data_IF_578644038942
#
_entry.id   IF_578644038942
#
_cell.length_a   1.000
_cell.length_b   1.000
_cell.length_c   1.000
_cell.angle_alpha   90.00
_cell.angle_beta   90.00
_cell.angle_gamma   90.00
#
_symmetry.space_group_name_H-M   'P 1'
#
loop_
_entity.id
_entity.type
_entity.pdbx_description
1 polymer ?
#
# COMPACT_ATOMS: atom_id res chain seq x y z
N UNK A 1 -10.32 -19.98 19.85
CA UNK A 1 -10.85 -19.07 18.86
C UNK A 1 -10.33 -18.82 17.42
N UNK A 2 -10.78 -18.83 16.20
CA UNK A 2 -9.71 -18.67 15.05
C UNK A 2 -8.80 -17.51 15.30
N UNK A 3 -7.95 -17.64 15.34
CA UNK A 3 -6.72 -16.55 15.25
C UNK A 3 -7.35 -15.42 14.27
N UNK A 4 -7.35 -14.32 14.57
CA UNK A 4 -7.78 -13.21 13.71
C UNK A 4 -6.10 -12.99 13.10
N UNK A 5 -6.02 -13.22 11.61
CA UNK A 5 -5.35 -13.11 10.88
C UNK A 5 -4.59 -11.67 10.46
N UNK A 6 -3.68 -11.39 10.98
CA UNK A 6 -3.02 -10.37 10.57
C UNK A 6 -3.35 -9.32 9.29
N UNK A 7 -2.61 -7.99 9.56
CA UNK A 7 -2.58 -7.56 8.30
C UNK A 7 -1.30 -7.57 7.77
N UNK A 8 -1.03 -7.46 5.90
CA UNK A 8 0.08 -8.47 5.34
C UNK A 8 1.26 -7.18 5.79
N UNK A 9 0.97 -6.44 6.54
CA UNK A 9 2.50 -5.35 6.81
C UNK A 9 2.75 -6.19 8.29
N UNK A 10 1.59 -6.12 9.35
CA UNK A 10 2.03 -6.75 10.62
C UNK A 10 2.42 -7.96 10.68
N UNK A 11 1.99 -8.84 9.69
CA UNK A 11 2.97 -10.20 9.49
C UNK A 11 4.24 -9.85 8.98
N UNK A 12 4.70 -9.38 8.40
CA UNK A 12 5.97 -8.62 7.78
C UNK A 12 6.72 -8.34 8.34
N UNK A 13 6.31 -7.36 9.13
CA UNK A 13 7.47 -6.50 10.03
C UNK A 13 7.25 -6.51 11.32
N UNK A 14 6.16 -6.96 12.32
CA UNK A 14 5.90 -7.80 13.19
C UNK A 14 6.23 -8.73 13.49
N UNK A 15 5.49 -10.06 13.38
CA UNK A 15 5.71 -10.89 13.08
C UNK A 15 6.81 -12.08 12.76
N UNK A 16 7.47 -11.79 11.54
CA UNK A 16 8.54 -12.14 11.24
C UNK A 16 9.74 -12.03 11.71
N UNK A 17 9.70 -10.57 12.19
CA UNK A 17 10.85 -9.81 12.89
C UNK A 17 10.95 -10.02 13.82
N UNK A 18 10.51 -10.71 14.78
CA UNK A 18 10.10 -11.31 16.03
C UNK A 18 11.51 -11.95 16.32
N UNK A 19 11.55 -13.21 14.96
CA UNK A 19 12.32 -14.15 14.93
C UNK A 19 13.77 -14.14 14.25
N UNK A 20 14.04 -12.69 14.35
CA UNK A 20 15.16 -11.99 13.63
C UNK A 20 16.60 -13.14 14.00
N UNK A 21 16.49 -13.63 15.09
CA UNK A 21 17.68 -14.14 15.91
C UNK A 21 17.84 -15.62 14.84
N UNK A 22 16.72 -15.99 14.46
CA UNK A 22 16.69 -17.62 13.65
C UNK A 22 16.95 -16.90 12.14
N UNK A 23 17.29 -15.74 11.55
CA UNK A 23 17.54 -15.78 10.38
C UNK A 23 19.13 -16.01 9.73
N UNK A 24 18.43 -16.48 8.35
CA UNK A 24 19.54 -17.63 7.94
C UNK A 24 20.13 -18.77 8.99
N UNK A 25 19.37 -19.31 9.90
CA UNK A 25 19.86 -20.36 10.36
C UNK A 25 18.28 -21.22 10.32
N UNK A 26 18.23 -22.12 8.98
CA UNK A 26 17.65 -23.63 9.03
C UNK A 26 17.56 -24.11 9.70
N UNK A 27 17.03 -24.96 10.42
CA UNK A 27 17.46 -26.74 11.15
C UNK A 27 18.23 -27.49 10.21
N UNK A 28 18.03 -27.35 8.76
CA UNK A 28 18.82 -27.99 7.66
C UNK A 28 19.47 -26.97 7.20
N UNK A 29 20.67 -27.48 7.36
CA UNK A 29 21.63 -26.45 6.49
C UNK A 29 21.44 -26.40 4.72
N UNK A 30 21.29 -27.85 4.13
CA UNK A 30 20.40 -27.92 3.04
C UNK A 30 18.98 -27.57 2.23
N UNK A 31 18.74 -26.50 3.71
CA UNK A 31 16.84 -26.36 3.41
C UNK A 31 17.18 -25.07 1.92
N UNK A 32 15.83 -25.67 1.07
CA UNK A 32 16.01 -25.05 -0.18
C UNK A 32 14.40 -24.72 -0.04
N UNK A 33 14.45 -22.96 -0.96
CA UNK A 33 13.59 -22.03 -0.77
C UNK A 33 12.42 -22.79 -1.04
N UNK A 34 10.87 -23.11 -0.86
CA UNK A 34 10.14 -23.92 -1.52
C UNK A 34 9.27 -22.97 -2.90
N UNK A 35 9.96 -21.33 -3.15
CA UNK A 35 9.49 -20.52 -4.27
C UNK A 35 10.28 -20.93 -5.18
N UNK A 36 11.31 -20.22 -5.50
CA UNK A 36 12.90 -20.25 -6.13
C UNK A 36 13.60 -21.65 -6.24
N UNK A 37 13.56 -22.62 -5.22
CA UNK A 37 13.98 -24.23 -5.32
C UNK A 37 15.58 -23.90 -5.39
N UNK A 38 16.20 -22.39 -4.63
CA UNK A 38 17.57 -22.33 -4.42
C UNK A 38 17.99 -22.89 -3.02
N UNK A 39 18.85 -23.03 -2.55
CA UNK A 39 19.09 -23.26 -1.26
C UNK A 39 19.51 -22.24 -0.55
N UNK A 40 19.18 -21.81 0.99
CA UNK A 40 19.16 -20.89 1.86
C UNK A 40 20.18 -19.68 1.55
N UNK A 41 21.46 -20.02 1.42
CA UNK A 41 22.28 -18.93 1.01
C UNK A 41 22.78 -18.66 -0.60
N UNK A 42 22.17 -19.56 -1.40
CA UNK A 42 22.92 -19.60 -2.81
C UNK A 42 21.95 -18.23 -3.42
N UNK A 43 20.99 -17.68 -3.16
CA UNK A 43 20.14 -16.46 -3.54
C UNK A 43 20.94 -15.70 -4.35
N UNK A 44 20.62 -15.20 -5.69
CA UNK A 44 20.84 -14.68 -6.95
C UNK A 44 20.98 -13.03 -5.88
N UNK A 45 19.96 -12.49 -5.39
CA UNK A 45 19.88 -11.46 -5.13
C UNK A 45 20.05 -11.70 -2.99
N UNK A 46 20.57 -11.10 -2.47
CA UNK A 46 21.05 -10.85 -0.97
C UNK A 46 19.80 -10.98 -0.34
N UNK A 47 19.14 -11.50 0.92
CA UNK A 47 17.87 -11.49 1.59
C UNK A 47 18.15 -12.86 2.29
N UNK A 48 17.16 -12.54 3.16
CA UNK A 48 16.90 -13.19 4.47
C UNK A 48 16.55 -14.52 4.32
N UNK A 49 16.32 -15.65 4.85
CA UNK A 49 16.00 -16.75 4.86
C UNK A 49 15.24 -17.05 5.83
N UNK A 50 14.20 -16.60 6.54
CA UNK A 50 13.52 -16.89 7.58
C UNK A 50 12.46 -17.73 7.45
N UNK A 51 11.88 -18.30 8.97
CA UNK A 51 10.55 -19.12 9.24
C UNK A 51 9.69 -18.00 9.17
N UNK A 52 8.60 -19.09 8.35
CA UNK A 52 7.22 -18.42 8.15
C UNK A 52 6.45 -19.14 9.93
N UNK A 53 5.33 -17.64 10.01
CA UNK A 53 4.83 -18.34 11.60
C UNK A 53 3.10 -18.29 11.00
N UNK A 54 2.73 -19.53 11.63
CA UNK A 54 2.39 -20.42 12.74
C UNK A 54 3.65 -21.89 12.57
N UNK A 55 3.19 -21.66 10.90
CA UNK A 55 4.11 -23.32 10.39
C UNK A 55 5.31 -23.52 10.57
N UNK A 56 6.40 -22.75 10.57
CA UNK A 56 7.76 -22.90 10.93
C UNK A 56 8.64 -23.43 9.75
N UNK A 57 7.79 -23.33 8.34
CA UNK A 57 8.48 -23.77 6.68
C UNK A 57 9.20 -22.34 6.68
N UNK A 58 10.39 -22.76 6.11
CA UNK A 58 11.69 -21.71 5.47
C UNK A 58 11.49 -21.36 4.26
N UNK A 59 11.18 -20.02 4.07
CA UNK A 59 11.29 -19.33 2.41
C UNK A 59 12.53 -17.81 2.60
N UNK A 60 12.96 -17.71 1.32
CA UNK A 60 13.44 -16.40 1.06
C UNK A 60 12.57 -15.26 1.55
N UNK A 61 13.04 -14.41 2.05
CA UNK A 61 11.91 -13.02 2.30
C UNK A 61 11.97 -12.41 0.99
N UNK A 62 12.56 -11.98 0.20
CA UNK A 62 12.17 -11.77 -1.07
C UNK A 62 11.37 -12.62 -2.33
N UNK A 63 11.31 -14.18 -1.75
CA UNK A 63 10.72 -14.64 -2.45
C UNK A 63 9.09 -14.42 -2.19
N UNK A 64 8.80 -14.63 -0.36
CA UNK A 64 7.55 -14.48 -0.06
C UNK A 64 6.67 -13.30 -0.76
N UNK A 65 7.72 -11.95 -0.39
CA UNK A 65 7.12 -10.49 -1.17
C UNK A 65 6.90 -10.64 -2.36
N UNK A 66 7.64 -10.90 -3.69
CA UNK A 66 7.51 -11.44 -5.18
C UNK A 66 6.00 -12.29 -5.03
N UNK A 67 5.95 -13.30 -4.20
CA UNK A 67 4.73 -14.51 -4.31
C UNK A 67 3.33 -13.57 -3.74
N UNK A 68 3.74 -12.52 -2.48
CA UNK A 68 2.68 -11.98 -2.11
C UNK A 68 2.45 -10.32 -2.98
N UNK A 69 3.28 -10.57 -4.19
CA UNK A 69 2.80 -9.26 -5.16
C UNK A 69 1.91 -9.50 -5.98
N UNK A 70 1.36 -11.12 -6.28
CA UNK A 70 1.29 -11.54 -7.14
C UNK A 70 -0.40 -11.52 -7.50
N UNK A 71 -1.06 -10.69 -8.32
CA UNK A 71 -2.72 -10.56 -8.03
C UNK A 71 -3.28 -11.78 -8.38
N UNK A 72 -3.38 -12.29 -9.61
CA UNK A 72 -3.88 -14.00 -9.99
C UNK A 72 -3.76 -14.76 -9.20
N UNK A 73 -3.01 -14.81 -7.66
CA UNK A 73 -2.41 -16.32 -7.40
C UNK A 73 -3.57 -16.00 -5.85
N UNK A 74 -4.34 -17.25 -5.81
CA UNK A 74 -5.38 -17.13 -5.22
C UNK A 74 -4.52 -17.62 -3.69
N UNK A 75 -3.65 -18.12 -3.82
CA UNK A 75 -2.25 -18.96 -2.87
C UNK A 75 -1.89 -17.72 -2.55
N UNK A 76 -1.69 -17.01 -2.49
CA UNK A 76 -0.73 -15.72 -1.95
C UNK A 76 -0.66 -15.39 -0.84
N UNK A 77 -1.72 -15.38 -0.31
CA UNK A 77 -2.18 -14.89 1.53
C UNK A 77 -1.92 -16.54 2.01
N UNK A 78 -1.08 -17.62 1.79
CA UNK A 78 -0.74 -18.97 2.25
C UNK A 78 0.65 -19.56 2.00
N UNK A 79 0.90 -20.14 3.00
CA UNK A 79 2.31 -20.75 3.00
C UNK A 79 2.54 -21.48 1.67
N UNK A 80 3.77 -21.70 1.17
CA UNK A 80 3.74 -22.01 -0.20
C UNK A 80 3.69 -23.91 0.37
N UNK A 81 4.06 -24.59 1.08
CA UNK A 81 4.44 -25.47 1.69
C UNK A 81 3.28 -26.27 2.16
N UNK A 82 2.51 -25.97 3.00
CA UNK A 82 1.35 -26.39 3.54
C UNK A 82 0.27 -25.68 3.60
N UNK A 83 -0.22 -24.79 3.08
CA UNK A 83 -1.45 -23.59 2.35
C UNK A 83 -1.92 -23.01 3.15
N UNK A 84 -1.50 -23.00 4.94
CA UNK A 84 -2.00 -22.64 6.05
C UNK A 84 -2.02 -21.00 5.64
N UNK A 85 -3.13 -20.24 5.86
CA UNK A 85 -3.24 -18.95 5.95
C UNK A 85 -2.04 -18.10 6.37
N UNK A 86 -1.30 -17.12 6.21
CA UNK A 86 -0.69 -16.47 6.31
C UNK A 86 -1.17 -15.26 7.34
N UNK A 87 -1.89 -14.53 6.75
CA UNK A 87 -2.59 -12.57 6.40
C UNK A 87 -3.44 -12.74 6.06
N UNK A 88 -3.92 -11.41 6.22
CA UNK A 88 -5.29 -10.79 5.39
C UNK A 88 -4.38 -9.72 4.57
N UNK A 89 -4.57 -10.21 3.11
CA UNK A 89 -4.27 -9.82 1.69
C UNK A 89 -4.79 -8.56 1.48
N UNK A 90 -4.47 -7.43 1.31
CA UNK A 90 -4.64 -6.33 0.61
C UNK A 90 -3.58 -5.67 -0.03
N UNK A 91 -3.96 -5.29 -1.24
CA UNK A 91 -3.17 -4.28 -2.64
C UNK A 91 -2.00 -3.81 -2.52
N UNK A 92 -2.82 -2.47 -1.66
CA UNK A 92 -1.68 -1.26 -0.96
C UNK A 92 -0.69 -1.73 -0.32
N UNK A 93 -1.12 -2.79 0.83
CA UNK A 93 0.08 -3.50 1.80
C UNK A 93 1.04 -3.95 0.70
N UNK A 94 0.75 -5.02 -0.27
CA UNK A 94 1.60 -5.98 -1.25
C UNK A 94 2.09 -4.63 -2.18
N UNK A 95 1.92 -3.87 -2.42
CA UNK A 95 2.41 -3.04 -2.98
C UNK A 95 3.58 -1.48 -2.07
N UNK A 96 3.04 -1.26 -1.00
CA UNK A 96 3.96 -0.51 -0.42
C UNK A 96 5.22 -1.92 0.23
N UNK A 97 4.76 -3.52 0.18
CA UNK A 97 6.09 -3.96 0.08
C UNK A 97 6.61 -4.36 -0.69
N UNK A 98 6.36 -4.67 -1.90
CA UNK A 98 7.05 -4.75 -3.27
C UNK A 98 7.44 -3.33 -3.89
N UNK A 99 7.38 -1.99 -3.52
CA UNK A 99 7.93 -0.75 -3.60
C UNK A 99 9.36 -0.74 -2.68
N UNK A 100 9.06 -1.26 -1.53
CA UNK A 100 10.09 -1.40 -0.06
C UNK A 100 10.75 -2.43 -0.56
N UNK A 101 11.10 -3.10 -1.52
CA UNK A 101 11.79 -4.44 -1.66
C UNK A 101 12.55 -3.97 -3.01
N UNK A 102 12.13 -3.36 -3.93
CA UNK A 102 12.21 -2.95 -5.41
C UNK A 102 11.88 -3.65 -6.28
N UNK A 103 10.69 -4.58 -5.94
CA UNK A 103 10.41 -5.72 -6.69
C UNK A 103 9.09 -4.94 -7.91
N UNK A 104 9.55 -5.05 -8.82
CA UNK A 104 8.78 -5.08 -10.25
C UNK A 104 7.26 -5.66 -10.16
N UNK A 105 6.52 -5.14 -9.82
CA UNK A 105 4.98 -5.40 -10.12
C UNK A 105 4.46 -6.28 -11.59
N UNK A 106 3.49 -7.34 -11.13
CA UNK A 106 3.37 -7.89 -12.04
C UNK A 106 2.14 -7.43 -12.53
N UNK A 107 2.36 -6.83 -14.21
CA UNK A 107 0.78 -6.42 -14.58
C UNK A 107 -0.12 -7.74 -14.99
N UNK A 108 -0.80 -7.96 -14.63
CA UNK A 108 -1.75 -8.74 -14.73
C UNK A 108 -2.64 -8.35 -16.03
N UNK A 109 -2.68 -8.94 -17.35
CA UNK A 109 -4.13 -8.73 -18.23
C UNK A 109 -5.15 -9.03 -18.08
N UNK A 110 -5.80 -8.61 -18.62
CA UNK A 110 -7.71 -8.72 -18.21
C UNK A 110 -7.80 -9.54 -19.70
N UNK A 111 -8.86 -10.67 -19.69
CA UNK A 111 -9.48 -10.85 -20.60
C UNK A 111 -10.57 -9.40 -20.92
N UNK A 112 -10.39 -9.64 -22.68
CA UNK A 112 -11.31 -8.84 -22.98
C UNK A 112 -12.43 -8.53 -22.68
N UNK A 113 -13.31 -9.14 -22.09
CA UNK A 113 -14.61 -9.36 -21.15
C UNK A 113 -14.61 -8.16 -20.05
N UNK A 114 -13.43 -8.41 -19.51
CA UNK A 114 -13.44 -7.52 -18.16
C UNK A 114 -12.80 -6.15 -18.12
N UNK A 115 -12.15 -5.71 -19.59
CA UNK A 115 -11.70 -4.77 -20.16
C UNK A 115 -12.96 -3.31 -20.29
N UNK A 116 -12.42 -1.95 -19.90
CA UNK A 116 -14.05 -1.18 -19.30
C UNK A 116 -13.67 0.40 -19.98
N UNK A 117 -14.14 1.13 -20.36
CA UNK A 117 -13.59 2.52 -20.10
C UNK A 117 -14.11 3.10 -19.15
N UNK A 118 -12.94 3.82 -18.45
CA UNK A 118 -13.22 4.32 -17.35
C UNK A 118 -13.56 5.78 -17.51
N UNK A 119 -15.01 5.69 -16.52
CA UNK A 119 -15.94 7.18 -17.21
C UNK A 119 -15.84 8.58 -16.57
N UNK A 120 -14.37 8.77 -15.96
CA UNK A 120 -14.33 9.72 -15.28
C UNK A 120 -13.03 10.13 -16.05
N UNK A 121 -12.12 9.06 -16.55
CA UNK A 121 -10.59 9.44 -17.12
C UNK A 121 -11.06 9.09 -18.30
N UNK A 122 -11.77 8.73 -19.11
CA UNK A 122 -12.06 8.68 -20.80
C UNK A 122 -11.14 7.28 -20.77
N UNK A 123 -10.41 6.85 -19.74
CA UNK A 123 -9.36 5.68 -19.81
C UNK A 123 -9.73 4.14 -20.39
N UNK A 124 -9.15 3.73 -21.37
CA UNK A 124 -9.40 2.26 -21.49
C UNK A 124 -8.57 1.54 -20.25
N UNK A 125 -9.17 0.61 -19.66
CA UNK A 125 -8.88 0.00 -18.76
C UNK A 125 -8.70 -1.60 -18.90
N UNK A 126 -7.48 -2.23 -19.31
CA UNK A 126 -7.42 -3.43 -19.64
C UNK A 126 -6.27 -4.46 -19.09
N UNK A 127 -5.89 -4.16 -18.01
CA UNK A 127 -5.30 -4.17 -17.06
C UNK A 127 -4.80 -3.67 -15.62
N UNK A 128 -4.26 -4.60 -14.63
CA UNK A 128 -3.87 -3.70 -13.26
C UNK A 128 -3.36 -2.44 -13.52
N UNK A 129 -2.65 -2.40 -14.58
CA UNK A 129 -1.14 -1.48 -14.75
C UNK A 129 -2.06 -0.06 -15.24
N UNK A 130 -3.58 -0.31 -16.19
CA UNK A 130 -4.12 1.04 -16.64
C UNK A 130 -5.50 1.31 -15.64
N UNK A 131 -5.71 0.65 -15.21
CA UNK A 131 -6.74 0.67 -14.00
C UNK A 131 -6.26 1.87 -12.70
N UNK A 132 -4.73 1.18 -12.23
CA UNK A 132 -4.23 1.63 -11.50
C UNK A 132 -4.28 3.08 -12.24
N UNK A 133 -3.42 3.45 -13.03
CA UNK A 133 -3.11 4.65 -13.51
C UNK A 133 -4.75 5.63 -14.19
N UNK A 134 -5.50 5.00 -14.30
CA UNK A 134 -6.84 5.49 -14.55
C UNK A 134 -6.88 6.00 -12.60
N UNK A 135 -6.99 5.19 -11.96
CA UNK A 135 -7.33 5.78 -10.30
C UNK A 135 -6.60 6.92 -9.92
N UNK A 136 -5.00 6.72 -10.49
CA UNK A 136 -4.14 7.79 -10.04
C UNK A 136 -4.99 9.48 -10.85
N UNK A 137 -4.83 9.53 -11.71
CA UNK A 137 -5.67 10.36 -12.71
C UNK A 137 -7.27 10.75 -12.63
N UNK A 138 -8.06 9.91 -11.48
CA UNK A 138 -8.96 10.65 -10.70
C UNK A 138 -8.81 11.08 -9.24
N UNK A 139 -7.65 10.70 -8.64
CA UNK A 139 -7.28 11.03 -7.26
C UNK A 139 -6.69 12.63 -7.60
N UNK A 140 -5.46 12.87 -8.56
CA UNK A 140 -5.45 14.04 -8.88
C UNK A 140 -6.20 14.94 -8.75
N UNK A 141 -7.33 14.50 -10.29
CA UNK A 141 -8.45 15.61 -10.18
C UNK A 141 -9.31 16.05 -9.59
N UNK A 142 -9.26 14.95 -8.61
CA UNK A 142 -10.43 15.19 -7.45
C UNK A 142 -9.71 16.20 -6.15
N UNK A 143 -8.23 15.89 -5.94
CA UNK A 143 -7.14 16.82 -5.05
C UNK A 143 -7.18 18.49 -5.76
N UNK A 144 -7.51 18.47 -6.76
CA UNK A 144 -7.11 19.99 -7.71
C UNK A 144 -8.65 20.41 -7.12
N UNK A 145 -9.68 19.59 -7.63
CA UNK A 145 -10.93 20.33 -7.42
C UNK A 145 -10.84 20.45 -5.90
N UNK A 146 -11.20 19.58 -5.06
CA UNK A 146 -10.99 19.98 -3.90
C UNK A 146 -10.42 21.20 -3.30
N UNK A 147 -9.13 21.28 -3.67
CA UNK A 147 -8.12 22.40 -3.35
C UNK A 147 -8.42 24.13 -3.35
N UNK A 148 -9.17 23.82 -4.90
CA UNK A 148 -9.78 25.04 -5.50
C UNK A 148 -11.29 25.36 -5.11
N UNK A 149 -11.72 24.44 -4.41
CA UNK A 149 -13.37 24.69 -3.27
C UNK A 149 -12.72 25.30 -2.14
N UNK A 150 -11.53 24.98 -1.57
CA UNK A 150 -11.15 25.53 -0.34
C UNK A 150 -9.98 26.82 -0.63
N UNK A 151 -9.72 26.99 -1.98
CA UNK A 151 -8.99 28.34 -2.29
C UNK A 151 -10.00 29.28 -2.59
N UNK A 152 -11.05 29.30 -2.89
CA UNK A 152 -12.08 30.05 -2.91
C UNK A 152 -12.16 31.21 -1.63
N UNK A 153 -12.62 32.52 -2.29
CA UNK A 153 -12.46 33.39 -0.87
C UNK A 153 -13.52 33.31 0.19
N UNK A 154 -14.29 33.26 -0.07
CA UNK A 154 -15.55 32.65 0.57
C UNK A 154 -15.30 31.57 0.99
N UNK A 155 -14.52 30.62 1.17
CA UNK A 155 -14.17 29.56 2.36
C UNK A 155 -13.23 29.70 3.47
N UNK A 156 -13.89 28.93 4.48
CA UNK A 156 -13.35 29.04 6.04
C UNK A 156 -11.63 28.46 5.60
N UNK A 157 -10.67 29.84 6.10
CA UNK A 157 -9.24 30.15 5.91
C UNK A 157 -8.58 29.85 7.51
N UNK A 158 -7.58 29.51 7.63
CA UNK A 158 -6.68 29.49 8.58
C UNK A 158 -5.92 31.08 9.18
N UNK A 159 -5.65 31.40 10.39
CA UNK A 159 -5.74 32.75 10.54
C UNK A 159 -4.66 33.73 9.13
N UNK A 160 -3.45 33.16 8.82
CA UNK A 160 -3.02 33.24 8.08
C UNK A 160 -3.45 33.78 6.76
N UNK A 161 -4.40 33.26 6.62
CA UNK A 161 -5.38 33.75 4.90
C UNK A 161 -5.44 32.23 4.40
N UNK A 162 -4.42 31.13 4.63
CA UNK A 162 -4.18 30.03 3.56
C UNK A 162 -5.56 29.00 3.84
N UNK A 163 -5.59 28.49 3.02
CA UNK A 163 -7.03 27.22 2.83
C UNK A 163 -6.46 26.22 4.12
N UNK A 164 -7.37 25.66 4.52
CA UNK A 164 -7.50 24.93 5.48
C UNK A 164 -7.00 23.23 4.64
N UNK A 165 -6.12 22.98 4.37
CA UNK A 165 -5.45 21.85 3.52
C UNK A 165 -5.94 20.43 4.54
N UNK A 166 -5.85 20.38 5.91
CA UNK A 166 -6.28 19.29 6.27
C UNK A 166 -7.75 18.64 6.15
N UNK A 167 -9.02 19.96 5.65
CA UNK A 167 -10.07 20.17 5.25
C UNK A 167 -10.06 19.35 3.80
N UNK A 168 -9.47 19.97 3.33
CA UNK A 168 -8.59 19.49 1.77
C UNK A 168 -8.92 17.75 1.83
N UNK A 169 -7.43 17.49 2.57
CA UNK A 169 -7.42 16.18 2.46
C UNK A 169 -8.71 15.46 2.97
N UNK A 170 -9.66 15.75 3.86
CA UNK A 170 -10.77 15.13 4.20
C UNK A 170 -11.87 14.65 3.04
N UNK A 171 -11.74 15.73 2.31
CA UNK A 171 -13.09 16.17 1.50
C UNK A 171 -12.50 15.06 0.38
N UNK A 172 -11.17 15.02 -0.21
CA UNK A 172 -10.76 14.39 -1.20
C UNK A 172 -11.00 12.82 -1.09
N UNK A 173 -10.69 12.49 0.44
CA UNK A 173 -10.95 10.83 1.05
C UNK A 173 -12.57 10.69 0.82
N UNK A 174 -13.46 11.85 1.15
CA UNK A 174 -15.21 11.99 1.28
C UNK A 174 -15.40 11.71 -0.24
N UNK A 175 -15.21 12.22 -1.05
CA UNK A 175 -15.13 12.37 -2.45
C UNK A 175 -15.15 10.86 -3.21
N UNK A 176 -13.57 10.78 -3.26
CA UNK A 176 -13.27 9.58 -3.64
C UNK A 176 -13.81 8.35 -2.67
N UNK A 177 -14.39 8.11 -1.50
CA UNK A 177 -15.12 7.25 -1.17
C UNK A 177 -16.74 7.34 -1.46
N UNK A 178 -17.38 8.47 -1.79
CA UNK A 178 -18.50 8.36 -2.46
C UNK A 178 -18.39 7.88 -4.08
N UNK A 179 -17.63 8.69 -4.54
CA UNK A 179 -17.40 7.39 -6.26
C UNK A 179 -16.61 6.22 -5.83
N UNK A 180 -16.70 5.17 -5.27
CA UNK A 180 -16.62 3.81 -4.88
C UNK A 180 -14.90 3.93 -5.54
N UNK A 181 -13.69 4.66 -5.17
CA UNK A 181 -12.35 4.72 -5.41
C UNK A 181 -11.51 4.53 -4.45
N UNK A 182 -10.23 3.55 -4.86
CA UNK A 182 -10.02 3.13 -5.83
C UNK A 182 -10.91 1.64 -6.55
N UNK A 183 -10.39 1.47 -7.36
CA UNK A 183 -10.93 0.34 -8.28
C UNK A 183 -9.62 -0.92 -8.29
N UNK A 184 -8.43 0.15 -8.39
CA UNK A 184 -7.12 -0.95 -9.00
C UNK A 184 -6.93 -1.39 -7.89
N UNK A 185 -6.50 -3.26 -8.13
CA UNK A 185 -6.53 -3.90 -7.22
C UNK A 185 -5.38 -3.48 -6.59
N UNK A 186 -4.30 -2.85 -7.13
CA UNK A 186 -3.23 -2.18 -6.10
C UNK A 186 -3.17 -1.45 -5.08
N UNK A 187 -4.62 -0.57 -5.48
CA UNK A 187 -4.89 0.34 -4.59
C UNK A 187 -5.93 0.15 -3.33
N UNK A 188 -6.57 -0.76 -3.52
CA UNK A 188 -7.29 -1.20 -2.55
C UNK A 188 -7.05 -2.10 -1.12
N UNK A 189 -7.80 -1.90 -0.30
CA UNK A 189 -7.71 -2.21 1.26
C UNK A 189 -8.70 -2.78 1.35
N UNK A 190 -8.82 -4.07 2.44
CA UNK A 190 -9.70 -4.83 3.30
C UNK A 190 -9.35 -4.45 4.94
N UNK A 191 -7.85 -4.50 4.92
CA UNK A 191 -7.41 -3.62 6.66
C UNK A 191 -7.98 -2.89 6.69
N UNK A 192 -7.81 -2.30 8.25
CA UNK A 192 -7.65 -1.08 8.95
C UNK A 192 -5.66 -0.46 8.23
N UNK A 193 -4.46 -1.60 8.98
CA UNK A 193 -3.58 -0.89 8.13
C UNK A 193 -3.54 -0.76 6.77
N UNK A 194 -4.33 -0.73 5.77
CA UNK A 194 -4.63 -0.95 4.63
C UNK A 194 -5.34 0.59 4.29
N UNK A 195 -6.04 0.67 5.17
CA UNK A 195 -7.05 2.12 5.26
C UNK A 195 -6.17 3.13 5.26
N UNK A 196 -4.97 2.96 6.39
CA UNK A 196 -4.01 3.96 6.77
C UNK A 196 -3.30 4.29 5.59
N UNK A 197 -2.91 3.08 4.88
CA UNK A 197 -2.17 3.52 3.99
C UNK A 197 -2.52 4.15 2.70
N UNK A 198 -3.95 3.87 2.51
CA UNK A 198 -4.75 4.37 1.23
C UNK A 198 -4.62 5.97 1.71
N UNK A 199 -4.77 6.26 3.07
CA UNK A 199 -4.77 7.51 3.25
C UNK A 199 -3.55 8.18 3.50
N UNK A 200 -2.54 7.56 3.64
CA UNK A 200 -0.93 8.07 3.71
C UNK A 200 -0.40 8.29 1.90
N UNK A 201 -1.10 7.77 1.36
CA UNK A 201 -0.36 7.64 -0.12
C UNK A 201 -1.39 9.15 -0.88
N UNK A 202 -2.66 9.13 -0.42
CA UNK A 202 -3.25 10.41 -0.70
C UNK A 202 -2.56 11.42 -0.03
N UNK A 203 -2.26 11.46 1.22
CA UNK A 203 -1.60 12.43 1.73
C UNK A 203 -0.12 13.21 1.01
N UNK A 204 0.94 11.85 0.85
CA UNK A 204 1.82 12.03 0.02
C UNK A 204 1.66 12.79 -1.52
N UNK A 205 0.66 11.82 -2.00
CA UNK A 205 0.18 12.64 -3.49
C UNK A 205 -0.28 14.54 -3.11
N UNK A 206 -1.16 14.88 -2.42
CA UNK A 206 -1.76 16.12 -2.09
C UNK A 206 -0.73 16.71 -1.79
N UNK A 207 0.47 16.61 -0.61
CA UNK A 207 2.13 17.03 -0.51
C UNK A 207 2.41 17.59 -1.98
N UNK A 208 2.97 16.51 -2.35
CA UNK A 208 3.86 16.33 -3.79
C UNK A 208 2.99 17.89 -4.76
N UNK A 209 1.84 17.72 -5.24
CA UNK A 209 0.66 18.09 -6.08
C UNK A 209 0.88 19.76 -5.47
N UNK A 210 0.84 19.94 -4.24
CA UNK A 210 0.92 21.48 -3.28
C UNK A 210 2.42 21.93 -3.64
N UNK A 211 3.10 21.52 -3.56
CA UNK A 211 3.99 21.45 -3.51
C UNK A 211 5.16 21.45 -5.04
N UNK A 212 4.40 21.06 -5.99
CA UNK A 212 5.12 21.42 -7.53
C UNK A 212 3.94 22.25 -8.23
N UNK A 213 2.70 22.00 -7.63
CA UNK A 213 1.72 23.34 -8.37
C UNK A 213 1.28 24.25 -7.41
N UNK A 214 1.22 24.63 -6.06
CA UNK A 214 0.98 25.58 -5.48
C UNK A 214 1.64 25.72 -4.62
N UNK A 215 2.90 26.30 -4.91
CA UNK A 215 3.95 26.88 -4.00
C UNK A 215 4.26 27.64 -2.90
N UNK A 216 2.61 28.53 -3.17
CA UNK A 216 2.65 30.00 -2.35
C UNK A 216 1.47 28.91 -0.97
N UNK A 217 1.37 27.79 -1.07
CA UNK A 217 0.59 27.34 0.28
C UNK A 217 1.99 26.70 0.91
N UNK A 218 2.80 26.56 0.25
CA UNK A 218 4.54 25.82 1.44
C UNK A 218 4.62 26.55 2.71
N UNK A 219 4.67 26.10 3.73
CA UNK A 219 5.08 27.24 4.98
C UNK A 219 3.99 27.78 5.82
N UNK A 220 3.05 27.99 5.06
CA UNK A 220 1.40 28.50 5.60
C UNK A 220 0.89 27.69 7.05
N UNK A 221 0.13 28.36 7.94
CA UNK A 221 -0.38 27.56 8.90
C UNK A 221 -1.07 26.77 8.06
N UNK A 222 -2.14 26.56 6.94
CA UNK A 222 -2.57 25.62 6.71
C UNK A 222 -1.78 24.24 5.83
N UNK A 223 -0.77 24.84 5.75
CA UNK A 223 0.71 23.55 5.51
C UNK A 223 0.80 23.11 7.01
N UNK A 224 1.52 23.75 7.87
CA UNK A 224 2.24 23.04 9.39
C UNK A 224 0.84 22.16 9.79
N UNK A 225 -0.53 22.63 9.89
CA UNK A 225 -1.57 21.72 10.03
C UNK A 225 -1.99 20.29 9.40
N UNK A 226 -1.43 20.64 7.98
CA UNK A 226 -1.53 19.06 7.15
C UNK A 226 -0.35 18.21 7.26
N UNK A 227 1.05 18.84 7.65
CA UNK A 227 1.74 18.40 7.76
C UNK A 227 2.33 17.55 9.45
N UNK A 228 1.76 18.64 10.19
CA UNK A 228 1.27 17.65 11.70
C UNK A 228 0.02 16.41 11.40
N UNK A 229 -0.77 16.73 10.46
CA UNK A 229 -1.72 15.57 10.76
C UNK A 229 -1.01 14.61 9.89
N UNK A 230 -0.15 14.35 8.67
CA UNK A 230 0.64 13.25 8.38
C UNK A 230 1.49 12.69 9.00
N UNK A 231 2.13 13.50 10.40
CA UNK A 231 2.68 12.57 11.25
C UNK A 231 1.97 11.86 12.25
N UNK A 232 0.49 12.30 12.33
CA UNK A 232 -0.02 11.66 13.19
C UNK A 232 -0.64 10.43 13.02
N UNK A 233 -0.95 10.58 11.21
CA UNK A 233 -1.46 8.97 10.58
C UNK A 233 0.24 8.67 10.20
N UNK A 234 1.04 8.33 10.07
CA UNK A 234 2.33 7.88 10.15
C UNK A 234 2.87 7.19 11.59
N UNK A 235 2.27 7.83 12.69
CA UNK A 235 2.13 7.21 14.22
C UNK A 235 1.27 6.25 14.24
N UNK A 236 0.10 5.99 13.57
CA UNK A 236 -1.16 5.30 13.61
C UNK A 236 -0.64 4.07 12.89
N UNK A 237 -0.06 4.00 11.72
CA UNK A 237 0.21 3.05 10.89
C UNK A 237 1.42 2.35 11.59
N UNK A 238 2.49 2.65 12.35
CA UNK A 238 3.20 1.89 13.20
C UNK A 238 2.80 1.46 14.09
N UNK A 239 2.13 2.16 15.23
CA UNK A 239 1.05 1.38 16.13
C UNK A 239 0.42 0.21 15.51
N UNK A 240 -0.39 0.22 14.69
CA UNK A 240 -1.44 -1.01 13.94
C UNK A 240 -0.72 -2.04 13.35
N UNK A 241 1.00 -1.80 13.14
CA UNK A 241 2.24 -2.50 12.34
C UNK A 241 2.61 -3.32 13.22
N UNK A 242 2.48 -2.55 14.52
CA UNK A 242 3.50 -3.20 15.66
C UNK A 242 2.87 -4.32 16.39
N UNK A 243 1.18 -3.63 16.17
CA UNK A 243 0.00 -4.67 17.23
C UNK A 243 0.20 -4.81 18.42
#
# INVERSE_FOLDING_TARGET
>A
APYERPSLLRYIDSHLLRAVHLYNKPPDPTAVCPICHIQHNHAPVPTSFLPLVPCGHWVHYRCLVARMSQTIDAAKDKCPVCTTPLVLWDGISALTLATRTGLTLPVGQWNAHHAYRDAATGLWCDSDATEYAADCAVIEATMARCFYAHAHPAAPRCVDGSPRLAAVYYDVLGDLALIQRPRGVWLRWRTYSGFLLFGMLIGLKLRRWLGERQTLVVGTEGWKDFEAGMGALQMRIIAEVEG
#
